data_IF_396172712191
#
_entry.id   IF_396172712191
#
_cell.length_a   1.000
_cell.length_b   1.000
_cell.length_c   1.000
_cell.angle_alpha   90.00
_cell.angle_beta   90.00
_cell.angle_gamma   90.00
#
_symmetry.space_group_name_H-M   'P 1'
#
loop_
_entity.id
_entity.type
_entity.pdbx_description
1 polymer ?
#
# COMPACT_ATOMS: atom_id res chain seq x y z
N UNK A 1 64.40 -18.08 17.34
CA UNK A 1 63.41 -19.10 17.15
C UNK A 1 62.16 -18.15 17.10
N UNK A 2 61.61 -18.24 15.63
CA UNK A 2 60.51 -17.61 15.07
C UNK A 2 59.24 -19.12 14.83
N UNK A 3 58.36 -18.51 16.11
CA UNK A 3 57.30 -19.42 15.76
C UNK A 3 56.30 -18.62 14.99
N UNK A 4 55.93 -19.01 13.70
CA UNK A 4 54.76 -18.44 12.90
C UNK A 4 53.61 -19.67 13.60
N UNK A 5 52.39 -18.85 14.47
CA UNK A 5 51.18 -19.50 14.08
C UNK A 5 50.44 -18.85 13.24
N UNK A 6 50.01 -19.54 12.00
CA UNK A 6 48.70 -19.09 11.21
C UNK A 6 47.87 -19.80 11.29
N UNK A 7 46.13 -19.59 11.82
CA UNK A 7 45.31 -20.05 11.84
C UNK A 7 43.84 -19.02 11.86
N UNK A 8 43.63 -19.29 11.07
CA UNK A 8 41.97 -18.70 10.42
C UNK A 8 41.06 -17.80 10.86
N UNK A 9 40.92 -16.82 9.83
CA UNK A 9 40.20 -15.75 9.10
C UNK A 9 38.42 -16.94 9.28
N UNK A 10 37.60 -17.04 10.55
CA UNK A 10 36.48 -17.29 10.35
C UNK A 10 34.99 -16.71 9.98
N UNK A 11 34.90 -16.59 8.17
CA UNK A 11 34.50 -16.02 7.68
C UNK A 11 32.69 -16.44 8.10
N UNK A 12 32.32 -15.29 9.01
CA UNK A 12 30.94 -15.23 9.74
C UNK A 12 29.97 -15.16 8.02
N UNK A 13 29.57 -16.00 7.36
CA UNK A 13 28.57 -15.92 6.02
C UNK A 13 27.14 -15.65 6.87
N UNK A 14 26.61 -14.95 7.50
CA UNK A 14 25.57 -14.61 7.77
C UNK A 14 24.62 -14.71 6.47
N UNK A 15 23.83 -15.80 6.13
CA UNK A 15 23.04 -15.80 4.95
C UNK A 15 21.79 -14.96 5.54
N UNK A 16 21.92 -14.04 5.22
CA UNK A 16 20.68 -12.60 5.49
C UNK A 16 19.32 -13.44 4.69
N UNK A 17 19.15 -13.75 6.06
CA UNK A 17 17.55 -14.31 5.51
C UNK A 17 16.83 -12.48 6.80
N UNK A 18 17.23 -11.61 5.57
CA UNK A 18 16.55 -10.78 5.76
C UNK A 18 14.62 -10.79 5.76
N UNK A 19 14.09 -10.26 6.56
CA UNK A 19 12.84 -10.29 6.39
C UNK A 19 12.60 -9.85 5.10
N UNK A 20 11.65 -11.37 3.87
CA UNK A 20 11.36 -11.25 2.84
C UNK A 20 10.43 -10.00 2.57
N UNK A 21 10.85 -8.92 1.96
CA UNK A 21 10.56 -7.41 1.70
C UNK A 21 9.56 -8.35 0.47
N UNK A 22 8.25 -8.10 0.96
CA UNK A 22 7.01 -8.79 0.52
C UNK A 22 6.79 -7.41 -0.56
N UNK A 23 7.34 -8.11 -1.63
CA UNK A 23 6.88 -7.21 -3.15
C UNK A 23 5.08 -6.64 -2.59
N UNK A 24 5.61 -6.16 -3.04
CA UNK A 24 3.91 -5.20 -2.90
C UNK A 24 2.65 -5.87 -4.01
N UNK A 25 2.33 -6.60 -3.62
CA UNK A 25 1.28 -7.44 -4.21
C UNK A 25 0.43 -6.31 -4.97
N UNK A 26 0.13 -6.23 -6.13
CA UNK A 26 -1.34 -5.68 -6.44
C UNK A 26 -2.48 -6.42 -6.36
N UNK A 27 -3.14 -6.16 -5.50
CA UNK A 27 -4.46 -6.83 -5.37
C UNK A 27 -5.75 -6.14 -6.16
N UNK A 28 -6.10 -6.80 -6.90
CA UNK A 28 -7.73 -6.63 -7.68
C UNK A 28 -8.90 -6.25 -6.52
N UNK A 29 -9.38 -5.16 -6.69
CA UNK A 29 -10.44 -4.75 -5.96
C UNK A 29 -11.32 -3.98 -6.72
N UNK A 30 -12.60 -3.40 -5.70
CA UNK A 30 -13.77 -2.59 -6.03
C UNK A 30 -13.71 -1.37 -5.40
N UNK A 31 -13.92 -0.55 -6.32
CA UNK A 31 -13.33 1.28 -5.97
C UNK A 31 -14.81 1.60 -5.93
N UNK A 32 -15.24 2.91 -5.03
CA UNK A 32 -16.11 3.61 -5.01
C UNK A 32 -15.26 5.28 -4.95
N UNK A 33 -15.13 6.17 -5.91
CA UNK A 33 -14.86 7.48 -5.39
C UNK A 33 -15.99 8.61 -5.42
N UNK A 34 -16.21 9.29 -4.52
CA UNK A 34 -17.10 10.31 -3.96
C UNK A 34 -16.38 11.27 -3.91
N UNK A 35 -16.90 12.57 -5.03
CA UNK A 35 -16.25 13.81 -4.73
C UNK A 35 -17.00 14.88 -4.16
N UNK A 36 -16.64 15.75 -2.71
CA UNK A 36 -17.12 16.67 -2.25
C UNK A 36 -17.55 17.95 -2.86
N UNK A 37 -17.06 18.12 -4.08
CA UNK A 37 -17.45 18.72 -5.23
C UNK A 37 -19.05 18.21 -5.45
N UNK A 38 -19.96 18.90 -6.58
CA UNK A 38 -20.78 18.68 -6.99
C UNK A 38 -21.05 17.64 -8.48
N UNK A 39 -19.58 17.00 -8.69
CA UNK A 39 -19.06 16.13 -9.52
C UNK A 39 -19.95 14.30 -9.06
N UNK A 40 -20.28 13.81 -10.37
CA UNK A 40 -20.79 12.84 -9.99
C UNK A 40 -19.21 11.76 -10.07
N UNK A 41 -20.02 10.89 -8.90
CA UNK A 41 -18.58 9.93 -8.13
C UNK A 41 -18.72 8.76 -8.95
N UNK A 42 -17.56 7.96 -9.32
CA UNK A 42 -17.55 7.24 -9.87
C UNK A 42 -17.24 5.51 -8.88
N UNK A 43 -17.64 4.52 -10.04
CA UNK A 43 -17.52 2.74 -8.91
C UNK A 43 -17.18 2.05 -10.16
N UNK A 44 -16.56 1.21 -9.84
CA UNK A 44 -15.92 0.15 -10.79
C UNK A 44 -14.35 -0.67 -9.93
N UNK A 45 -14.02 -1.64 -10.70
CA UNK A 45 -12.69 -2.11 -10.62
C UNK A 45 -11.67 -1.54 -10.55
N UNK A 46 -10.79 -1.86 -9.74
CA UNK A 46 -9.14 -0.73 -9.71
C UNK A 46 -8.50 -1.83 -8.88
N UNK A 47 -7.08 -1.53 -9.31
CA UNK A 47 -5.73 -1.70 -8.62
C UNK A 47 -5.64 -1.47 -7.60
N UNK A 48 -5.73 -1.97 -6.50
CA UNK A 48 -4.84 -1.82 -5.23
C UNK A 48 -3.47 -2.51 -4.67
N UNK A 49 -2.25 -1.06 -4.23
CA UNK A 49 -0.89 -1.85 -4.11
C UNK A 49 -0.81 -0.97 -2.35
N UNK A 50 -0.44 -1.99 -1.83
CA UNK A 50 0.24 -1.67 -0.61
C UNK A 50 1.70 -1.60 0.02
N UNK A 51 2.69 -0.74 0.46
CA UNK A 51 4.01 -1.12 0.27
C UNK A 51 4.67 -0.13 1.33
N UNK A 52 5.07 -0.82 1.93
CA UNK A 52 5.26 -0.09 3.48
C UNK A 52 4.72 0.80 3.49
N UNK A 53 3.27 0.57 3.94
CA UNK A 53 2.37 1.66 4.31
C UNK A 53 2.16 2.48 3.74
N UNK A 54 2.73 2.57 2.77
CA UNK A 54 2.49 3.41 1.20
C UNK A 54 1.28 2.74 0.54
N UNK A 55 0.21 3.54 0.29
CA UNK A 55 -0.95 2.92 -0.94
C UNK A 55 -1.32 3.47 -2.10
N UNK A 56 -1.17 2.70 -3.20
CA UNK A 56 -1.81 3.58 -5.04
C UNK A 56 -2.59 2.73 -4.70
N UNK A 57 -3.65 3.21 -5.63
CA UNK A 57 -4.95 2.83 -6.25
C UNK A 57 -5.03 3.22 -7.50
N UNK A 58 -5.52 2.78 -8.29
CA UNK A 58 -5.82 2.84 -10.30
C UNK A 58 -7.57 2.34 -10.23
N UNK A 59 -7.76 2.96 -10.92
CA UNK A 59 -8.87 3.24 -11.26
C UNK A 59 -8.94 3.29 -12.83
N UNK A 60 -9.04 2.31 -13.48
CA UNK A 60 -8.68 2.00 -15.18
C UNK A 60 -7.42 3.06 -15.29
N UNK A 61 -7.77 3.71 -16.25
CA UNK A 61 -6.47 4.29 -16.79
C UNK A 61 -6.71 6.35 -16.52
N UNK A 62 -7.90 6.40 -15.94
CA UNK A 62 -8.41 7.70 -15.68
C UNK A 62 -7.64 8.43 -14.25
N UNK A 63 -7.76 7.72 -13.32
CA UNK A 63 -7.37 8.34 -12.03
C UNK A 63 -6.05 7.27 -11.48
N UNK A 64 -5.34 7.87 -10.91
CA UNK A 64 -4.45 7.36 -9.78
C UNK A 64 -4.52 8.13 -8.77
N UNK A 65 -4.70 7.61 -7.41
CA UNK A 65 -4.74 8.03 -5.86
C UNK A 65 -3.09 7.40 -5.48
N UNK A 66 -2.32 8.49 -4.95
CA UNK A 66 -1.44 7.91 -3.87
C UNK A 66 -1.61 7.98 -2.46
N UNK A 67 -0.74 7.25 -1.65
CA UNK A 67 -1.58 7.72 -0.21
C UNK A 67 -0.17 7.42 0.26
N UNK A 68 0.62 8.35 0.40
CA UNK A 68 1.79 8.40 1.30
C UNK A 68 1.74 7.99 3.03
N UNK A 69 2.42 7.05 3.43
CA UNK A 69 2.29 7.19 5.15
C UNK A 69 2.09 7.99 5.86
N UNK A 70 3.22 9.37 5.09
CA UNK A 70 4.00 10.22 5.93
C UNK A 70 2.93 11.51 5.87
N UNK A 71 1.89 11.03 5.02
CA UNK A 71 0.74 12.21 4.95
C UNK A 71 -0.05 11.67 5.47
N UNK A 72 -0.70 10.69 6.18
CA UNK A 72 -1.62 10.40 6.62
C UNK A 72 -2.00 11.13 7.81
N UNK A 73 -3.27 11.19 8.60
CA UNK A 73 -3.39 12.35 8.99
C UNK A 73 -3.07 13.29 9.07
N UNK A 74 -2.58 14.35 7.83
CA UNK A 74 -1.87 15.12 7.75
C UNK A 74 -3.58 16.06 5.93
N UNK A 75 -2.63 14.88 4.96
CA UNK A 75 -3.61 15.65 3.74
C UNK A 75 -3.90 14.30 3.80
N UNK A 76 -4.53 13.23 4.02
CA UNK A 76 -5.54 12.65 3.70
C UNK A 76 -5.92 11.66 5.47
N UNK A 77 -7.34 11.41 5.84
CA UNK A 77 -7.20 10.24 6.71
C UNK A 77 -7.87 8.79 5.89
N UNK A 78 -7.05 7.67 7.03
CA UNK A 78 -7.11 6.27 6.71
C UNK A 78 -8.10 5.53 7.34
N UNK A 79 -9.24 4.75 7.36
CA UNK A 79 -9.80 3.69 7.99
C UNK A 79 -9.85 2.77 7.32
N UNK A 80 -9.68 1.53 7.98
CA UNK A 80 -9.82 -0.19 8.17
C UNK A 80 -10.98 0.08 8.20
N UNK A 81 -12.27 -0.43 7.65
CA UNK A 81 -13.23 -1.28 8.11
C UNK A 81 -12.92 -3.12 7.89
N UNK A 82 -14.17 -3.82 8.38
CA UNK A 82 -14.42 -5.19 7.94
C UNK A 82 -14.47 -5.40 6.39
N UNK A 83 -15.15 -4.40 5.37
CA UNK A 83 -15.53 -4.59 4.25
C UNK A 83 -14.16 -3.71 3.15
N UNK A 84 -13.44 -2.96 3.81
CA UNK A 84 -12.30 -2.22 3.02
C UNK A 84 -11.84 -1.28 4.23
N UNK A 85 -11.29 -0.50 3.07
CA UNK A 85 -10.12 0.54 3.49
C UNK A 85 -10.71 1.91 2.65
N UNK A 86 -11.09 3.14 3.95
CA UNK A 86 -11.48 4.45 3.24
C UNK A 86 -10.77 5.01 3.01
N UNK A 87 -10.14 6.16 2.34
CA UNK A 87 -9.35 7.26 2.12
C UNK A 87 -10.00 8.09 2.46
N UNK A 88 -10.10 9.32 3.10
CA UNK A 88 -10.64 10.68 3.18
C UNK A 88 -9.74 12.06 2.65
N UNK A 89 -9.50 12.15 1.54
CA UNK A 89 -8.81 13.84 1.52
C UNK A 89 -9.72 15.37 1.78
N UNK A 90 -9.89 15.82 2.73
CA UNK A 90 -10.75 17.10 2.99
C UNK A 90 -10.65 17.96 1.90
N UNK A 91 -11.78 18.09 1.56
CA UNK A 91 -12.25 19.16 0.61
C UNK A 91 -11.98 18.81 -1.04
N UNK A 92 -11.70 17.33 -1.14
CA UNK A 92 -11.44 16.49 -2.16
C UNK A 92 -12.62 15.88 -2.78
N UNK A 93 -12.15 14.39 -2.20
CA UNK A 93 -12.78 13.28 -2.52
C UNK A 93 -12.84 12.41 -1.21
N UNK A 94 -13.84 11.29 -1.50
CA UNK A 94 -13.39 10.38 -0.48
C UNK A 94 -13.15 8.78 -1.47
N UNK A 95 -12.20 7.94 -1.08
CA UNK A 95 -12.36 7.07 -2.14
C UNK A 95 -12.33 5.24 -0.96
N UNK A 96 -13.33 4.59 -0.57
CA UNK A 96 -13.56 3.12 -0.44
C UNK A 96 -12.82 2.66 -1.42
N UNK A 97 -12.22 1.53 -1.11
CA UNK A 97 -11.31 0.40 -1.90
C UNK A 97 -11.87 -1.07 -0.97
N UNK A 98 -13.12 -1.98 -1.70
CA UNK A 98 -13.20 -3.12 -1.23
C UNK A 98 -12.26 -4.05 -1.57
N UNK A 99 -11.33 -5.04 -1.15
CA UNK A 99 -10.35 -6.09 -1.54
C UNK A 99 -10.92 -7.16 -1.35
N UNK A 100 -12.45 -7.20 -1.16
CA UNK A 100 -13.21 -9.02 -1.71
C UNK A 100 -14.15 -9.05 -2.39
N UNK A 101 -13.93 -7.79 -3.34
CA UNK A 101 -14.47 -7.26 -4.64
C UNK A 101 -15.97 -6.83 -4.68
N UNK A 102 -16.50 -7.12 -5.70
CA UNK A 102 -17.81 -5.78 -5.62
C UNK A 102 -18.94 -6.37 -4.33
N UNK A 103 -19.44 -5.38 -4.12
CA UNK A 103 -20.18 -5.67 -2.49
C UNK A 103 -21.37 -6.22 -2.97
N UNK A 104 -21.88 -7.19 -2.91
CA UNK A 104 -23.21 -8.02 -2.40
C UNK A 104 -23.76 -7.42 -2.40
N UNK A 105 -25.01 -6.55 -2.16
CA UNK A 105 -25.91 -5.83 -1.98
C UNK A 105 -27.21 -6.72 -1.44
#
# INVERSE_FOLDING_TARGET
MRISIMTTVMALVLNGIGPERSAAEIVKAYCTLTWEEHKPGEKGDCDFRQAFGNVQVWMGQRWLFDFPDSERGRSYLRENTKTGIIFTRKGQYTLKVNQSGRPTN
#
